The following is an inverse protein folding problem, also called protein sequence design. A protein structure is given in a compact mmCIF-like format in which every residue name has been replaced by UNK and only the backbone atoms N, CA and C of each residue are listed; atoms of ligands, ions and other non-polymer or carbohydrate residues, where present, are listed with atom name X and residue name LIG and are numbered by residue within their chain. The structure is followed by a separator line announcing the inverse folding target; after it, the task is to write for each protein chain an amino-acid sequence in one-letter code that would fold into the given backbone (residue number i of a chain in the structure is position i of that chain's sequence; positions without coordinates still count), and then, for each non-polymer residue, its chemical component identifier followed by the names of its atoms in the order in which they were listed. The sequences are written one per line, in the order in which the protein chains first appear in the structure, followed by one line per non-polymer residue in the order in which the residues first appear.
data_IF_283759414498
#
_entry.id   IF_283759414498
#
_cell.length_a   1.000
_cell.length_b   1.000
_cell.length_c   1.000
_cell.angle_alpha   90.00
_cell.angle_beta   90.00
_cell.angle_gamma   90.00
#
_symmetry.space_group_name_H-M   'P 1'
#
loop_
_entity.id
_entity.type
_entity.pdbx_description
1 polymer ?
#
# COMPACT_ATOMS: atom_id res chain seq x y z
N UNK A 1 5.68 -6.81 -13.85
CA UNK A 1 5.56 -5.34 -13.78
C UNK A 1 6.66 -4.67 -12.80
N UNK A 2 7.62 -3.70 -13.05
CA UNK A 2 8.39 -3.22 -11.95
C UNK A 2 8.03 -2.02 -11.90
N UNK A 3 7.85 -1.04 -10.52
CA UNK A 3 7.78 0.81 -10.98
C UNK A 3 8.15 1.20 -9.21
N UNK A 4 8.53 2.05 -9.00
CA UNK A 4 9.26 3.27 -8.45
C UNK A 4 8.81 4.30 -8.33
N UNK A 5 8.49 4.71 -7.47
CA UNK A 5 7.73 6.29 -7.31
C UNK A 5 8.15 6.76 -6.10
N UNK A 6 8.71 8.16 -5.25
CA UNK A 6 9.19 8.56 -3.79
C UNK A 6 8.47 10.16 -4.09
N UNK A 7 8.06 10.13 -2.78
CA UNK A 7 7.19 11.21 -2.73
C UNK A 7 6.97 12.16 -1.45
N UNK A 8 7.32 13.33 -0.97
CA UNK A 8 7.17 14.27 0.56
C UNK A 8 5.87 13.95 0.90
N UNK A 9 5.81 13.98 1.96
CA UNK A 9 4.13 13.53 2.30
C UNK A 9 4.69 13.95 3.87
N UNK A 10 3.83 15.25 4.15
CA UNK A 10 3.32 16.08 5.40
C UNK A 10 2.82 15.74 6.38
N UNK A 11 3.71 14.26 7.30
CA UNK A 11 3.83 13.12 8.20
C UNK A 11 5.17 12.98 8.74
N UNK A 12 5.31 12.63 9.86
CA UNK A 12 6.43 11.99 10.18
C UNK A 12 6.53 10.49 10.17
N UNK A 13 7.53 9.89 9.66
CA UNK A 13 7.56 8.43 9.35
C UNK A 13 7.02 7.32 10.19
N UNK A 14 6.75 7.78 11.67
CA UNK A 14 5.99 7.05 12.66
C UNK A 14 4.01 7.33 12.15
N UNK A 15 3.93 8.24 11.74
CA UNK A 15 2.58 9.08 11.44
C UNK A 15 2.33 7.97 10.04
N UNK A 16 2.85 7.96 9.08
CA UNK A 16 2.90 7.27 8.03
C UNK A 16 2.37 6.03 7.84
N UNK A 17 3.51 5.59 8.93
CA UNK A 17 3.21 4.17 9.44
C UNK A 17 2.14 3.67 10.12
N UNK A 18 1.86 4.46 10.85
CA UNK A 18 0.32 4.11 11.74
C UNK A 18 -0.70 4.51 10.96
N UNK A 19 -0.84 5.38 9.58
CA UNK A 19 -1.81 5.21 8.88
C UNK A 19 -2.12 4.00 8.13
N UNK A 20 -0.77 3.59 7.14
CA UNK A 20 -0.58 2.32 6.82
C UNK A 20 -1.42 0.76 7.67
N UNK A 21 -0.76 0.70 8.86
CA UNK A 21 -1.41 -0.36 9.76
C UNK A 21 -2.58 -0.39 10.16
N UNK A 22 -3.35 1.04 10.12
CA UNK A 22 -5.14 1.21 10.41
C UNK A 22 -5.92 0.80 8.79
N UNK A 23 -6.83 -0.40 9.81
CA UNK A 23 -7.44 -1.07 8.79
C UNK A 23 -8.42 -0.48 7.99
N UNK A 24 -8.52 0.47 8.45
CA UNK A 24 -9.92 1.31 7.52
C UNK A 24 -9.35 2.58 6.85
N UNK A 25 -7.91 2.11 6.57
CA UNK A 25 -7.14 3.04 5.25
C UNK A 25 -7.16 1.54 4.30
N UNK A 26 -8.04 1.81 3.37
CA UNK A 26 -8.38 1.09 2.29
C UNK A 26 -8.69 1.75 0.96
N UNK A 27 -7.56 1.03 -0.23
CA UNK A 27 -7.45 2.28 -0.99
C UNK A 27 -8.70 1.93 -2.06
N UNK A 28 -8.77 3.12 -2.51
CA UNK A 28 -10.20 3.10 -3.28
C UNK A 28 -10.42 2.12 -4.47
N UNK A 29 -11.61 1.85 -4.48
CA UNK A 29 -12.33 0.71 -5.71
C UNK A 29 -12.08 -0.60 -5.46
N UNK A 30 -11.06 -0.71 -3.54
CA UNK A 30 -10.77 -2.14 -3.24
C UNK A 30 -11.48 -1.97 -1.98
N UNK A 31 -12.33 -3.10 -1.79
CA UNK A 31 -12.16 -3.74 -0.14
C UNK A 31 -11.70 -4.64 0.42
N UNK A 32 -11.10 -5.09 1.81
CA UNK A 32 -9.72 -5.09 2.36
C UNK A 32 -10.85 -5.57 3.51
N UNK A 33 -10.07 -6.98 4.17
CA UNK A 33 -10.32 -7.19 5.05
C UNK A 33 -9.31 -7.98 6.00
N UNK A 34 -9.07 -7.57 7.24
CA UNK A 34 -8.08 -8.32 8.06
C UNK A 34 -8.64 -9.67 8.44
N UNK A 35 -7.45 -10.72 7.54
CA UNK A 35 -7.98 -12.63 8.08
C UNK A 35 -7.21 -12.45 9.46
N UNK A 36 -5.53 -12.62 9.63
CA UNK A 36 -5.18 -12.40 10.57
C UNK A 36 -4.31 -10.98 10.47
N UNK A 37 -4.11 -10.78 12.36
CA UNK A 37 -3.29 -9.63 12.69
C UNK A 37 -2.50 -11.02 13.88
N UNK A 38 -1.05 -10.14 13.12
CA UNK A 38 -0.04 -10.75 14.11
C UNK A 38 0.07 -9.39 15.27
N UNK A 39 0.60 -10.26 16.47
CA UNK A 39 0.97 -9.06 17.37
C UNK A 39 2.24 -8.35 17.05
N UNK A 40 3.38 -8.74 16.10
CA UNK A 40 4.65 -8.38 15.20
C UNK A 40 4.52 -7.99 14.54
N UNK A 41 3.15 -7.47 13.56
CA UNK A 41 2.57 -6.60 12.42
C UNK A 41 3.12 -8.06 11.29
N UNK A 42 4.64 -8.69 11.29
CA UNK A 42 4.73 -9.46 10.12
C UNK A 42 4.11 -10.77 10.28
N UNK A 43 3.64 -11.47 9.12
CA UNK A 43 2.64 -12.04 8.91
C UNK A 43 1.42 -11.79 9.34
N UNK A 44 1.28 -10.29 9.57
CA UNK A 44 -0.47 -9.79 9.39
C UNK A 44 -0.75 -9.95 7.77
N UNK A 45 -2.32 -10.66 7.66
CA UNK A 45 -2.89 -10.67 6.62
C UNK A 45 -4.22 -10.31 6.34
N UNK A 46 -4.10 -9.80 4.77
CA UNK A 46 -5.54 -8.84 4.31
C UNK A 46 -5.88 -9.52 3.09
N UNK A 47 -7.33 -9.68 3.16
CA UNK A 47 -8.26 -10.09 1.65
C UNK A 47 -8.59 -9.24 1.54
N UNK A 48 -7.84 -8.88 -0.01
CA UNK A 48 -8.63 -7.56 -1.08
C UNK A 48 -9.32 -8.70 -2.24
N UNK A 49 -10.50 -7.95 -2.73
CA UNK A 49 -11.14 -7.67 -3.59
C UNK A 49 -11.02 -6.13 -4.58
N UNK A 50 -11.05 -6.64 -5.99
CA UNK A 50 -11.47 -5.46 -6.50
C UNK A 50 -12.06 -5.66 -8.18
N UNK A 51 -12.46 -5.19 -8.74
CA UNK A 51 -13.29 -5.13 -10.09
C UNK A 51 -12.34 -4.17 -10.79
N UNK A 52 -11.62 -5.49 -12.11
CA UNK A 52 -10.58 -5.50 -12.97
C UNK A 52 -12.01 -6.00 -14.33
N UNK A 53 -11.94 -4.72 -14.99
CA UNK A 53 -12.83 -4.96 -15.85
C UNK A 53 -14.21 -5.22 -16.09
N UNK A 54 -14.82 -4.58 -14.86
CA UNK A 54 -16.34 -5.27 -13.80
C UNK A 54 -16.52 -6.10 -13.77
N UNK A 55 -15.45 -7.57 -13.51
CA UNK A 55 -14.91 -8.94 -13.09
C UNK A 55 -14.09 -8.52 -11.48
N UNK A 56 -14.78 -9.30 -10.28
CA UNK A 56 -14.08 -9.09 -9.22
C UNK A 56 -13.26 -9.88 -9.27
N UNK A 57 -12.10 -9.79 -8.52
CA UNK A 57 -10.69 -10.31 -8.21
C UNK A 57 -10.42 -10.50 -7.19
N UNK A 58 -9.94 -11.17 -6.66
CA UNK A 58 -9.47 -11.40 -5.22
C UNK A 58 -7.98 -11.90 -4.86
N UNK A 59 -7.82 -11.68 -3.65
CA UNK A 59 -6.13 -12.31 -3.27
C UNK A 59 -5.84 -12.07 -2.16
N UNK A 60 -4.67 -12.22 -1.41
CA UNK A 60 -4.39 -12.08 0.01
C UNK A 60 -2.64 -11.11 -0.22
N UNK A 61 -3.09 -10.15 0.25
CA UNK A 61 -1.63 -9.35 0.87
C UNK A 61 -1.23 -9.68 2.77
N UNK A 62 0.51 -10.33 2.36
CA UNK A 62 1.00 -10.71 3.81
C UNK A 62 2.32 -9.36 3.84
N UNK A 63 2.06 -9.25 5.75
CA UNK A 63 3.31 -8.36 5.67
C UNK A 63 4.34 -9.77 5.79
N UNK A 64 5.54 -8.86 5.30
CA UNK A 64 6.83 -10.19 5.42
C UNK A 64 8.07 -9.81 6.34
N UNK A 65 7.95 -8.42 6.08
CA UNK A 65 9.22 -7.38 6.94
C UNK A 65 8.42 -6.34 7.40
N UNK A 66 8.83 -5.41 8.29
CA UNK A 66 8.31 -4.46 9.34
C UNK A 66 9.55 -3.92 10.10
N UNK A 67 10.12 -3.10 9.97
CA UNK A 67 10.92 -2.52 10.45
C UNK A 67 10.52 -0.98 10.89
N UNK A 68 9.67 -0.72 12.09
CA UNK A 68 9.45 0.51 12.97
C UNK A 68 10.03 2.00 12.04
N UNK A 69 8.76 2.64 11.91
CA UNK A 69 9.71 3.92 11.17
C UNK A 69 10.88 3.92 9.84
N UNK A 70 10.52 2.88 9.56
CA UNK A 70 11.84 2.92 8.32
C UNK A 70 11.35 1.91 6.74
N UNK A 71 10.39 0.78 7.14
CA UNK A 71 10.03 -0.22 5.91
C UNK A 71 9.11 -1.13 6.36
N UNK A 72 8.39 -1.61 5.31
CA UNK A 72 7.33 -2.46 5.15
C UNK A 72 7.18 -2.85 3.76
N UNK A 73 7.49 -4.61 4.23
CA UNK A 73 7.16 -5.33 2.81
C UNK A 73 6.09 -6.29 3.09
N UNK A 74 5.32 -5.66 1.80
CA UNK A 74 4.24 -6.54 1.51
C UNK A 74 4.29 -7.48 0.16
N UNK A 75 3.85 -8.96 0.45
CA UNK A 75 3.99 -9.70 -0.60
C UNK A 75 2.44 -10.41 -1.07
N UNK A 76 1.95 -9.87 -2.46
CA UNK A 76 0.71 -10.21 -2.66
C UNK A 76 0.60 -11.79 -3.19
N UNK A 77 -0.35 -12.25 -3.73
CA UNK A 77 -0.99 -13.85 -3.28
C UNK A 77 -2.39 -13.97 -4.28
N UNK A 78 -2.79 -14.52 -5.44
CA UNK A 78 -4.11 -14.61 -6.08
C UNK A 78 -4.05 -13.96 -7.44
N UNK A 79 -4.89 -12.94 -7.61
CA UNK A 79 -5.37 -12.04 -8.79
C UNK A 79 -4.13 -11.54 -9.00
N UNK A 80 -3.38 -10.88 -8.37
CA UNK A 80 -2.10 -10.13 -8.18
C UNK A 80 -1.16 -11.08 -7.23
N UNK A 81 -0.18 -11.12 -8.16
CA UNK A 81 1.31 -11.64 -7.67
C UNK A 81 2.61 -10.75 -7.80
N UNK A 82 3.13 -11.12 -6.23
CA UNK A 82 4.52 -10.02 -6.12
C UNK A 82 4.71 -9.72 -4.62
N UNK A 83 5.37 -8.68 -5.00
CA UNK A 83 5.78 -7.92 -3.97
C UNK A 83 5.70 -6.10 -3.75
N UNK A 84 5.26 -5.85 -2.67
CA UNK A 84 5.26 -3.99 -2.34
C UNK A 84 6.18 -3.53 -1.68
N UNK A 85 7.53 -2.82 -1.53
CA UNK A 85 8.15 -2.29 -0.11
C UNK A 85 7.95 -0.96 -0.16
N UNK A 86 7.72 -0.48 0.90
CA UNK A 86 7.49 0.97 1.78
C UNK A 86 8.71 1.24 2.31
N UNK A 87 9.35 2.00 2.26
CA UNK A 87 10.02 2.73 2.86
C UNK A 87 10.00 4.28 3.21
N UNK A 88 10.57 4.39 4.40
CA UNK A 88 9.92 6.44 4.83
C UNK A 88 11.69 6.58 5.12
N UNK A 89 11.79 7.30 5.01
CA UNK A 89 12.86 8.61 5.66
C UNK A 89 12.80 10.07 6.33
N UNK A 90 13.24 10.87 7.44
CA UNK A 90 12.72 11.95 7.87
C UNK A 90 13.18 12.52 6.55
N UNK A 91 12.36 13.79 6.56
CA UNK A 91 12.39 14.77 5.07
C UNK A 91 11.90 16.28 5.63
N UNK A 92 13.13 17.28 5.84
CA UNK A 92 12.47 18.53 6.14
C UNK A 92 10.82 18.60 7.08
N UNK A 93 10.69 17.88 8.43
CA UNK A 93 9.62 18.25 9.17
C UNK A 93 8.50 16.61 8.78
N UNK A 94 8.48 16.23 7.38
CA UNK A 94 7.70 15.18 7.07
C UNK A 94 8.50 14.11 6.80
N UNK A 95 7.81 13.47 5.81
CA UNK A 95 8.46 12.01 5.07
C UNK A 95 9.21 11.86 3.85
N UNK A 96 10.12 11.59 3.60
CA UNK A 96 10.01 10.82 2.19
C UNK A 96 9.62 9.49 2.07
N UNK A 97 8.61 9.23 0.91
CA UNK A 97 8.14 7.85 1.06
C UNK A 97 8.66 6.84 -0.28
N UNK A 98 9.77 6.22 -0.47
CA UNK A 98 9.42 5.73 -1.78
C UNK A 98 8.62 4.07 -1.65
N UNK A 99 7.93 4.16 -2.22
CA UNK A 99 7.00 2.73 -3.06
C UNK A 99 7.76 2.11 -4.41
N UNK A 100 8.09 0.92 -3.85
CA UNK A 100 8.67 -0.26 -4.85
C UNK A 100 7.16 -0.82 -4.96
N UNK A 101 6.85 -1.31 -6.01
CA UNK A 101 6.24 -3.01 -6.82
C UNK A 101 6.83 -3.42 -7.82
N UNK A 102 6.55 -4.81 -7.69
CA UNK A 102 7.61 -5.54 -8.51
C UNK A 102 6.26 -6.63 -8.44
N UNK A 103 5.37 -6.41 -9.39
CA UNK A 103 3.68 -7.68 -9.00
C UNK A 103 3.46 -7.59 -10.95
N UNK A 104 2.47 -8.70 -10.70
CA UNK A 104 1.82 -9.26 -12.26
C UNK A 104 0.60 -9.11 -11.51
N UNK A 105 -0.33 -9.12 -12.81
CA UNK A 105 -1.86 -9.61 -12.66
C UNK A 105 -1.46 -11.24 -13.13
N UNK A 106 -2.08 -12.28 -12.09
CA UNK A 106 -1.91 -13.48 -12.26
C UNK A 106 -3.25 -14.14 -13.58
N UNK A 107 -3.05 -13.36 -14.84
CA UNK A 107 -3.72 -13.49 -16.16
C UNK A 107 -2.57 -13.87 -17.34
N UNK A 108 -1.91 -15.28 -17.57
CA UNK A 108 -0.92 -15.12 -18.06
C UNK A 108 -0.54 -14.74 -19.56
N UNK A 109 -2.10 -15.19 -20.25
CA UNK A 109 -2.05 -14.49 -21.72
C UNK A 109 -1.88 -13.19 -22.37
N UNK A 110 -2.60 -12.48 -20.70
CA UNK A 110 -2.99 -10.77 -21.24
C UNK A 110 -2.26 -10.06 -20.25
N UNK A 111 -1.33 -10.38 -19.36
CA UNK A 111 -0.82 -9.65 -18.03
C UNK A 111 -0.02 -8.46 -18.59
N UNK A 112 0.74 -8.50 -19.92
CA UNK A 112 1.64 -7.78 -20.13
C UNK A 112 0.41 -6.50 -20.78
N UNK A 113 -0.81 -6.52 -21.34
CA UNK A 113 -1.50 -5.38 -21.72
C UNK A 113 -2.13 -5.36 -20.84
N UNK A 114 -2.07 -5.57 -19.34
CA UNK A 114 -3.03 -4.90 -18.03
C UNK A 114 -2.18 -3.91 -17.49
N UNK A 115 -0.26 -4.11 -18.12
CA UNK A 115 0.67 -3.15 -17.33
C UNK A 115 0.37 -1.93 -17.47
N UNK A 116 0.04 -1.38 -18.37
CA UNK A 116 -0.24 0.19 -18.05
C UNK A 116 -1.47 0.54 -17.34
N UNK A 117 -2.60 -0.29 -17.41
CA UNK A 117 -4.04 0.12 -16.33
C UNK A 117 -3.28 -0.12 -14.86
N UNK A 118 -2.58 -1.82 -14.63
CA UNK A 118 -2.22 -1.60 -13.04
C UNK A 118 -0.71 -0.27 -12.27
N UNK A 119 -0.27 -0.15 -13.52
CA UNK A 119 1.17 0.92 -12.76
C UNK A 119 -0.11 2.44 -12.96
N UNK A 120 -1.05 3.25 -13.73
CA UNK A 120 -1.50 3.84 -13.90
C UNK A 120 -2.87 3.77 -12.16
N UNK A 121 -3.11 2.56 -12.24
CA UNK A 121 -4.06 2.78 -11.17
C UNK A 121 -2.98 2.18 -9.68
N UNK A 122 -1.94 2.22 -9.89
CA UNK A 122 -0.54 1.78 -8.43
C UNK A 122 -0.55 3.37 -8.69
N UNK A 123 -0.16 3.74 -9.47
CA UNK A 123 0.12 5.75 -9.14
C UNK A 123 -1.04 6.51 -8.54
N UNK A 124 -2.17 6.34 -9.16
CA UNK A 124 -4.07 6.89 -8.22
C UNK A 124 -3.24 6.62 -6.78
N UNK A 125 -3.60 5.54 -6.64
CA UNK A 125 -3.29 4.97 -5.09
C UNK A 125 -2.49 5.60 -4.42
N UNK A 126 -0.95 5.95 -4.36
CA UNK A 126 -0.29 6.39 -4.18
C UNK A 126 -0.67 7.78 -3.77
N UNK A 127 -0.88 8.30 -5.05
CA UNK A 127 -1.55 10.05 -4.77
C UNK A 127 -2.52 10.01 -3.86
N UNK A 128 -3.75 9.61 -3.74
CA UNK A 128 -4.65 9.26 -2.78
C UNK A 128 -4.18 8.85 -1.49
N UNK A 129 -3.22 8.01 -0.92
CA UNK A 129 -2.59 7.77 -0.28
C UNK A 129 -1.82 8.66 0.54
N UNK A 130 -1.06 9.41 -0.13
CA UNK A 130 -0.19 10.91 0.16
C UNK A 130 -1.47 11.36 0.57
N UNK A 131 -2.32 12.16 0.31
CA UNK A 131 -3.93 13.29 0.74
C UNK A 131 -4.05 12.76 1.52
N UNK A 132 -4.60 11.14 1.97
CA UNK A 132 -5.32 10.71 3.11
C UNK A 132 -4.33 10.60 4.22
N UNK A 133 -3.18 10.51 4.17
CA UNK A 133 -2.13 10.43 5.23
C UNK A 133 -2.05 11.89 5.62
N UNK A 134 -2.03 12.93 4.93
CA UNK A 134 -1.65 14.27 5.47
C UNK A 134 -3.01 14.52 5.81
N UNK A 135 -4.46 14.25 5.67
CA UNK A 135 -5.29 14.52 6.20
C UNK A 135 -5.68 13.59 7.05
N UNK A 136 -5.48 12.74 7.85
CA UNK A 136 -5.55 11.92 8.87
C UNK A 136 -4.68 12.55 9.94
N UNK A 137 -3.21 12.41 9.26
CA UNK A 137 -2.33 13.61 9.99
C UNK A 137 -2.79 14.57 11.08
N UNK A 138 -3.49 15.66 10.36
CA UNK A 138 -4.05 16.64 10.76
C UNK A 138 -5.16 16.58 11.35
N UNK A 139 -6.18 15.63 11.19
CA UNK A 139 -6.82 15.19 11.98
C UNK A 139 -6.53 14.45 13.15
N UNK A 140 -5.97 14.35 13.83
CA UNK A 140 -4.88 13.55 14.96
C UNK A 140 -4.23 14.41 15.67
N UNK A 141 -3.38 15.71 15.23
CA UNK A 141 -3.06 16.67 16.00
C UNK A 141 -3.62 16.85 17.22
N UNK A 142 -3.00 17.53 18.13
CA UNK A 142 -3.70 17.56 19.43
C UNK A 142 -4.11 18.80 18.99
N UNK A 143 -5.38 19.62 19.63
CA UNK A 143 -5.71 21.01 19.81
C UNK A 143 -4.97 21.55 20.74
N UNK A 144 -4.24 22.17 20.33
CA UNK A 144 -3.13 23.09 22.06
C UNK A 144 -2.40 24.36 21.05
#
# INVERSE_FOLDING_TARGET
MRATKTMHVDATPEQVFSFMLDSTATPRGMTMDVVHESPDVVGTSYEWTFKMLGIPRKGVTVCTDYVPGERMVFRNFGAMEGTQTETVEPDNGGSMVTHEMDSRIAVPLISRFLDPLLRKAWEQNIEWGKQEIEKWTKSKKPTG
#
